data_IF_891983406252
#
_entry.id   IF_891983406252
#
_cell.length_a   1.000
_cell.length_b   1.000
_cell.length_c   1.000
_cell.angle_alpha   90.00
_cell.angle_beta   90.00
_cell.angle_gamma   90.00
#
_symmetry.space_group_name_H-M   'P 1'
#
loop_
_entity.id
_entity.type
_entity.pdbx_description
1 polymer ?
#
# COMPACT_ATOMS: atom_id res chain seq x y z
N UNK A 1 -16.56 15.13 4.93
CA UNK A 1 -17.00 13.85 5.24
C UNK A 1 -16.88 13.70 3.12
N UNK A 2 -16.56 12.05 3.11
CA UNK A 2 -16.42 12.20 1.51
C UNK A 2 -16.01 9.86 1.77
N UNK A 3 -16.53 10.14 0.44
CA UNK A 3 -16.20 8.57 -0.02
C UNK A 3 -15.45 8.65 -1.70
N UNK A 4 -14.35 8.15 -1.20
CA UNK A 4 -14.02 8.22 -3.04
C UNK A 4 -13.89 6.32 -3.24
N UNK A 5 -13.76 6.11 -4.53
CA UNK A 5 -13.99 4.97 -5.27
C UNK A 5 -13.88 4.86 -6.35
N UNK A 6 -12.79 4.44 -6.70
CA UNK A 6 -12.08 4.18 -7.99
C UNK A 6 -12.04 2.48 -8.98
N UNK A 7 -12.31 2.09 -9.81
CA UNK A 7 -12.55 0.86 -10.40
C UNK A 7 -11.81 0.74 -11.38
N UNK A 8 -10.16 -0.20 -11.61
CA UNK A 8 -9.72 0.46 -13.55
C UNK A 8 -9.52 -1.01 -13.45
N UNK A 9 -10.17 -1.90 -14.77
CA UNK A 9 -9.74 -2.58 -15.29
C UNK A 9 -9.14 -2.13 -16.83
N UNK A 10 -8.25 -3.14 -16.72
CA UNK A 10 -7.06 -3.38 -18.13
C UNK A 10 -6.85 -4.54 -18.56
N UNK A 11 -6.62 -4.57 -19.60
CA UNK A 11 -6.17 -5.70 -20.52
C UNK A 11 -5.98 -5.72 -22.05
N UNK A 12 -5.01 -6.53 -22.19
CA UNK A 12 -4.13 -6.80 -23.46
C UNK A 12 -4.61 -7.98 -24.23
N UNK A 13 -4.84 -8.13 -25.56
CA UNK A 13 -5.16 -8.97 -26.03
C UNK A 13 -3.68 -9.65 -26.64
N UNK A 14 -3.18 -10.73 -26.56
CA UNK A 14 -1.84 -11.23 -26.82
C UNK A 14 -1.90 -10.57 -28.73
N UNK A 15 -0.70 -9.72 -29.49
CA UNK A 15 -0.49 -9.83 -30.95
C UNK A 15 0.56 -9.80 -31.36
N UNK A 16 0.64 -10.84 -32.10
CA UNK A 16 1.74 -11.61 -32.81
C UNK A 16 2.28 -12.50 -31.82
N UNK A 17 3.62 -13.10 -32.27
CA UNK A 17 4.01 -14.01 -31.66
C UNK A 17 5.06 -13.82 -30.02
N UNK A 18 5.49 -12.53 -30.04
CA UNK A 18 5.89 -12.05 -28.71
C UNK A 18 4.67 -11.20 -27.92
N UNK A 19 3.30 -11.55 -28.16
CA UNK A 19 3.02 -10.45 -27.08
C UNK A 19 2.65 -10.87 -26.17
N UNK A 20 2.39 -9.94 -25.16
CA UNK A 20 1.78 -9.52 -24.15
C UNK A 20 0.84 -9.94 -23.67
N UNK A 21 -0.18 -11.01 -23.11
CA UNK A 21 -1.74 -11.17 -22.73
C UNK A 21 -1.90 -10.94 -21.22
N UNK A 22 -3.04 -10.12 -20.48
CA UNK A 22 -3.21 -10.71 -19.08
C UNK A 22 -4.70 -9.45 -18.83
N UNK A 23 -5.60 -9.94 -18.69
CA UNK A 23 -6.11 -8.88 -17.73
C UNK A 23 -6.30 -8.78 -16.24
N UNK A 24 -6.57 -7.24 -15.72
CA UNK A 24 -6.19 -6.81 -14.43
C UNK A 24 -7.78 -5.93 -14.00
N UNK A 25 -8.01 -6.58 -12.74
CA UNK A 25 -8.74 -5.17 -11.92
C UNK A 25 -8.23 -4.88 -10.68
N UNK A 26 -8.38 -3.56 -10.33
CA UNK A 26 -8.12 -2.84 -9.42
C UNK A 26 -9.64 -2.17 -9.02
N UNK A 27 -9.81 -2.06 -7.61
CA UNK A 27 -10.48 -1.09 -6.92
C UNK A 27 -9.69 -0.76 -5.81
N UNK A 28 -10.05 0.60 -5.59
CA UNK A 28 -9.50 1.61 -4.37
C UNK A 28 -10.65 2.05 -3.67
N UNK A 29 -11.05 1.73 -2.84
CA UNK A 29 -11.99 2.44 -1.67
C UNK A 29 -11.56 3.39 -0.26
N UNK A 30 -11.82 4.42 -0.39
CA UNK A 30 -11.50 5.55 0.21
C UNK A 30 -12.56 6.23 1.60
N UNK A 31 -12.92 6.30 2.37
CA UNK A 31 -13.66 6.92 3.24
C UNK A 31 -13.23 8.38 4.00
N UNK A 32 -13.33 8.77 4.46
CA UNK A 32 -13.24 10.18 5.82
C UNK A 32 -14.36 9.90 6.25
N UNK A 33 -14.12 9.48 7.54
CA UNK A 33 -15.24 9.93 8.31
C UNK A 33 -15.17 10.94 9.48
N UNK A 34 -15.21 12.09 9.99
CA UNK A 34 -15.27 13.47 10.88
C UNK A 34 -16.48 12.67 11.84
N UNK A 35 -14.96 12.51 13.24
CA UNK A 35 -15.42 11.81 14.36
C UNK A 35 -16.13 13.01 15.46
N UNK A 36 -15.32 13.83 15.11
CA UNK A 36 -15.22 15.77 16.02
C UNK A 36 -14.37 16.82 15.54
N UNK A 37 -14.53 17.43 15.92
CA UNK A 37 -13.46 18.53 15.58
C UNK A 37 -12.36 18.48 15.91
N UNK A 38 -11.65 18.68 14.46
CA UNK A 38 -10.36 18.15 14.20
C UNK A 38 -10.20 16.69 14.36
N UNK A 39 -11.23 15.56 14.57
CA UNK A 39 -10.72 14.36 15.05
C UNK A 39 -11.17 13.84 13.51
N UNK A 40 -10.32 12.82 12.97
CA UNK A 40 -10.90 12.56 11.65
C UNK A 40 -10.37 11.14 11.45
N UNK A 41 -11.22 9.98 11.27
CA UNK A 41 -11.00 8.32 10.78
C UNK A 41 -10.64 8.31 9.55
N UNK A 42 -9.61 7.90 8.65
CA UNK A 42 -9.70 7.80 7.29
C UNK A 42 -9.28 6.36 7.03
N UNK A 43 -10.12 5.38 6.00
CA UNK A 43 -10.15 3.95 6.09
C UNK A 43 -9.64 3.83 4.34
N UNK A 44 -8.76 3.07 3.88
CA UNK A 44 -8.33 3.24 2.57
C UNK A 44 -8.61 1.56 2.55
N UNK A 45 -9.29 0.77 1.51
CA UNK A 45 -9.19 -0.42 0.83
C UNK A 45 -9.11 -0.32 -0.28
N UNK A 46 -7.86 -1.57 -0.51
CA UNK A 46 -7.16 -1.31 -2.10
C UNK A 46 -6.88 -2.78 -2.41
N UNK A 47 -7.38 -2.84 -3.56
CA UNK A 47 -7.37 -4.60 -3.66
C UNK A 47 -7.26 -4.85 -5.35
N UNK A 48 -6.61 -5.62 -5.76
CA UNK A 48 -6.81 -6.06 -7.18
C UNK A 48 -6.16 -7.56 -7.59
N UNK A 49 -6.19 -7.69 -8.82
CA UNK A 49 -6.10 -9.08 -9.44
C UNK A 49 -5.34 -8.92 -10.79
N UNK A 50 -4.45 -9.73 -11.42
CA UNK A 50 -3.91 -9.66 -12.82
C UNK A 50 -4.08 -11.30 -13.32
N UNK A 51 -4.68 -11.59 -14.34
CA UNK A 51 -4.81 -12.89 -14.86
C UNK A 51 -4.02 -13.04 -15.96
N UNK A 52 -3.63 -14.01 -16.75
CA UNK A 52 -3.12 -14.10 -17.99
C UNK A 52 -1.99 -14.84 -18.13
N UNK A 53 -1.35 -15.48 -19.21
CA UNK A 53 -0.04 -15.28 -19.65
C UNK A 53 1.11 -14.54 -18.77
N UNK A 54 1.19 -13.40 -19.08
CA UNK A 54 1.71 -12.75 -18.29
C UNK A 54 1.27 -11.64 -17.23
N UNK A 55 0.95 -12.22 -16.24
CA UNK A 55 -0.38 -11.28 -15.55
C UNK A 55 0.53 -10.00 -15.11
N UNK A 56 0.03 -8.77 -14.93
CA UNK A 56 0.72 -8.08 -14.59
C UNK A 56 1.07 -7.87 -12.93
N UNK A 57 2.33 -7.47 -12.93
CA UNK A 57 3.44 -7.54 -11.53
C UNK A 57 2.84 -6.34 -10.30
N UNK A 58 2.44 -6.65 -9.03
CA UNK A 58 2.04 -5.25 -8.30
C UNK A 58 2.91 -5.40 -7.08
N UNK A 59 3.45 -4.31 -6.44
CA UNK A 59 4.16 -4.34 -5.88
C UNK A 59 3.51 -3.20 -4.58
N UNK A 60 4.00 -4.18 -3.09
CA UNK A 60 3.53 -3.46 -1.90
C UNK A 60 5.01 -2.95 -1.45
N UNK A 61 5.34 -2.04 -0.27
CA UNK A 61 5.84 -1.52 0.44
C UNK A 61 6.47 -0.07 0.35
N UNK A 62 6.92 0.52 0.94
CA UNK A 62 7.53 2.22 1.26
C UNK A 62 6.37 2.86 1.23
N UNK A 63 6.22 4.66 0.58
CA UNK A 63 5.69 5.65 1.03
C UNK A 63 5.29 6.12 -0.39
N UNK A 64 4.53 6.89 -0.96
CA UNK A 64 4.85 7.51 -2.03
C UNK A 64 5.75 8.68 -2.49
N UNK A 65 5.97 9.57 -0.85
CA UNK A 65 6.69 10.36 -0.53
C UNK A 65 7.86 10.81 0.11
N UNK A 66 8.38 9.71 0.02
CA UNK A 66 9.08 9.37 0.88
C UNK A 66 10.77 10.04 -0.05
N UNK A 67 11.76 10.55 0.87
CA UNK A 67 13.03 11.25 0.42
C UNK A 67 14.00 10.45 -0.10
N UNK A 68 13.94 9.37 1.05
CA UNK A 68 14.91 8.33 1.05
C UNK A 68 13.90 7.14 0.24
N UNK A 69 14.80 6.50 -0.64
CA UNK A 69 13.93 5.21 -1.38
C UNK A 69 15.52 4.02 -1.18
N UNK A 70 14.95 3.63 -0.25
CA UNK A 70 15.58 2.31 0.42
C UNK A 70 14.98 1.32 -0.50
N UNK A 71 15.63 0.81 -1.27
CA UNK A 71 14.81 -0.63 -2.05
C UNK A 71 15.62 -2.01 -1.60
N UNK A 72 15.05 -2.80 -0.79
CA UNK A 72 15.79 -4.14 -0.46
C UNK A 72 16.63 -5.24 -1.49
N UNK A 73 17.41 -4.99 -0.65
CA UNK A 73 18.76 -5.58 -1.37
C UNK A 73 19.48 -4.81 -2.76
N UNK A 74 19.22 -3.36 -2.95
CA UNK A 74 19.69 -3.13 -4.07
C UNK A 74 19.49 -3.52 -5.65
N UNK A 75 18.43 -4.82 -5.17
CA UNK A 75 18.10 -5.22 -6.52
C UNK A 75 16.27 -4.54 -6.40
N UNK A 76 16.14 -3.79 -8.15
CA UNK A 76 14.38 -3.97 -8.21
C UNK A 76 13.97 -5.63 -7.98
N UNK A 77 13.05 -6.20 -7.75
CA UNK A 77 12.89 -8.08 -8.10
C UNK A 77 11.60 -7.61 -9.22
N UNK A 78 12.61 -7.19 -10.66
CA UNK A 78 12.39 -7.47 -11.80
C UNK A 78 13.28 -8.75 -12.45
N UNK A 79 12.42 -9.27 -12.20
CA UNK A 79 13.27 -11.07 -13.11
C UNK A 79 13.12 -10.66 -14.65
N UNK A 80 12.47 -9.93 -15.02
CA UNK A 80 12.55 -10.20 -16.28
C UNK A 80 12.32 -8.60 -16.77
N UNK A 81 12.70 -8.40 -18.41
CA UNK A 81 12.85 -6.81 -18.67
C UNK A 81 10.93 -6.58 -18.97
N UNK A 82 10.27 -7.44 -19.41
CA UNK A 82 8.80 -7.85 -19.89
C UNK A 82 8.10 -7.01 -17.95
N UNK A 83 8.64 -7.36 -16.99
CA UNK A 83 8.18 -7.11 -15.63
C UNK A 83 8.34 -5.42 -15.42
N UNK A 84 9.56 -4.80 -15.88
CA UNK A 84 9.56 -3.60 -16.14
C UNK A 84 8.24 -2.70 -16.79
N UNK A 85 8.22 -3.29 -17.63
CA UNK A 85 7.02 -2.55 -18.54
C UNK A 85 5.45 -2.41 -18.05
N UNK A 86 5.57 -3.51 -17.37
CA UNK A 86 3.78 -4.00 -16.52
C UNK A 86 3.75 -3.93 -14.88
N UNK A 87 4.51 -4.02 -14.59
CA UNK A 87 4.58 -3.72 -13.04
C UNK A 87 3.87 -2.28 -12.75
N UNK A 88 2.90 -2.42 -11.26
CA UNK A 88 2.85 -1.08 -11.23
C UNK A 88 2.91 -1.00 -9.57
N UNK A 89 3.75 -0.47 -9.58
CA UNK A 89 3.68 0.46 -8.09
C UNK A 89 2.08 0.10 -6.79
N UNK A 90 2.31 -0.54 -6.17
CA UNK A 90 0.58 -0.33 -6.01
C UNK A 90 0.49 0.22 -4.47
N UNK A 91 1.09 0.57 -3.62
CA UNK A 91 0.56 1.77 -2.49
C UNK A 91 1.66 1.50 -1.59
N UNK A 92 1.72 2.51 -0.45
CA UNK A 92 2.43 3.11 0.52
C UNK A 92 2.09 1.89 1.49
N UNK A 93 2.88 0.80 2.08
CA UNK A 93 2.88 -0.11 3.29
C UNK A 93 3.78 0.37 4.15
N UNK A 94 3.72 1.25 5.14
CA UNK A 94 4.30 2.19 5.48
C UNK A 94 5.29 1.08 6.79
N UNK A 95 6.32 1.28 7.24
CA UNK A 95 7.35 0.55 8.04
C UNK A 95 7.97 -0.66 6.87
N UNK A 96 7.32 -0.81 6.02
CA UNK A 96 8.80 -1.43 5.07
C UNK A 96 9.59 -0.87 4.07
N UNK A 97 10.29 -1.39 3.61
CA UNK A 97 11.35 -0.98 2.54
C UNK A 97 10.25 -0.59 1.00
N UNK A 98 10.25 0.53 0.23
CA UNK A 98 10.30 0.65 -1.20
C UNK A 98 10.52 -1.35 -2.11
N UNK A 99 8.70 -1.47 -2.61
CA UNK A 99 8.75 -2.73 -3.28
C UNK A 99 9.42 -3.88 -2.51
N UNK A 100 8.58 -3.81 -1.49
CA UNK A 100 9.22 -4.78 0.02
C UNK A 100 8.66 -6.44 -0.90
N UNK A 101 7.30 -6.37 -1.29
CA UNK A 101 7.16 -7.37 -2.37
C UNK A 101 6.11 -7.41 -3.55
N UNK A 102 6.43 -8.43 -4.39
CA UNK A 102 5.48 -8.39 -5.29
C UNK A 102 4.57 -9.87 -5.60
N UNK A 103 3.82 -9.80 -6.55
CA UNK A 103 2.41 -10.48 -6.44
C UNK A 103 1.54 -10.00 -7.77
N UNK A 104 0.99 -11.33 -8.58
CA UNK A 104 -0.29 -10.83 -9.50
C UNK A 104 -1.72 -10.80 -8.56
N UNK A 105 -1.01 -10.50 -7.65
CA UNK A 105 -2.81 -10.18 -6.56
C UNK A 105 -2.34 -9.55 -5.48
N UNK A 106 -3.03 -8.38 -5.09
CA UNK A 106 -3.02 -7.68 -3.50
C UNK A 106 -4.24 -7.53 -2.76
N UNK A 107 -4.13 -7.66 -1.63
CA UNK A 107 -4.79 -6.74 -0.92
C UNK A 107 -4.10 -5.60 0.19
N UNK A 108 -4.60 -4.18 0.71
CA UNK A 108 -4.03 -3.24 1.27
C UNK A 108 -4.78 -2.77 1.83
N UNK A 109 -5.05 -2.82 3.20
CA UNK A 109 -5.68 -1.30 4.36
C UNK A 109 -5.06 -0.46 5.15
N UNK A 110 -5.12 0.52 4.72
CA UNK A 110 -4.65 1.44 5.52
C UNK A 110 -5.56 2.30 6.22
N UNK A 111 -5.41 2.48 7.86
CA UNK A 111 -6.48 3.02 8.24
C UNK A 111 -5.46 4.18 9.11
N UNK A 112 -6.08 5.35 9.16
CA UNK A 112 -5.21 6.69 9.98
C UNK A 112 -6.73 7.15 11.12
N UNK A 113 -5.89 7.36 11.87
CA UNK A 113 -6.72 8.19 12.84
C UNK A 113 -5.65 9.89 13.23
N UNK A 114 -6.53 10.59 13.01
CA UNK A 114 -6.05 12.29 12.57
C UNK A 114 -6.58 13.19 14.10
N UNK A 115 -5.70 13.25 14.81
CA UNK A 115 -5.86 14.38 15.76
C UNK A 115 -5.37 15.06 15.61
N UNK A 116 -5.99 16.51 16.55
CA UNK A 116 -4.73 17.36 17.16
C UNK A 116 -3.77 17.91 18.53
N UNK A 117 -2.31 18.05 17.76
CA UNK A 117 -1.75 17.27 18.75
C UNK A 117 -1.47 18.66 19.05
N UNK A 118 -1.57 19.62 18.66
CA UNK A 118 -1.47 21.66 19.51
C UNK A 118 -2.28 22.19 18.34
N UNK A 119 -3.07 22.86 18.87
CA UNK A 119 -4.04 24.33 18.55
C UNK A 119 -2.79 25.17 18.13
N UNK A 120 -2.17 25.93 18.89
CA UNK A 120 -1.43 26.92 18.99
C UNK A 120 0.42 26.40 19.79
N UNK A 121 1.17 26.04 19.16
CA UNK A 121 2.70 26.37 20.02
C UNK A 121 3.28 27.77 19.66
N UNK A 122 3.23 28.26 20.43
CA UNK A 122 4.39 29.35 20.73
C UNK A 122 6.14 29.15 21.60
N UNK A 123 6.84 29.51 20.42
CA UNK A 123 8.14 29.02 21.05
C UNK A 123 8.73 30.15 21.18
N UNK A 124 8.78 30.97 22.57
CA UNK A 124 8.92 32.34 23.79
C UNK A 124 10.37 32.51 23.01
N UNK A 125 11.20 31.88 22.33
CA UNK A 125 12.69 32.29 22.27
C UNK A 125 12.92 32.50 20.45
N UNK A 126 11.75 32.44 19.83
CA UNK A 126 12.01 32.55 18.28
C UNK A 126 10.54 33.33 17.95
N UNK A 127 10.31 34.40 17.09
CA UNK A 127 9.53 35.23 16.93
C UNK A 127 8.44 34.34 15.51
N UNK A 128 7.66 32.90 15.73
CA UNK A 128 7.19 32.50 15.21
C UNK A 128 6.88 31.45 16.15
N UNK A 129 5.64 31.40 15.77
CA UNK A 129 4.06 30.12 15.99
C UNK A 129 3.88 29.02 15.01
N UNK A 130 3.80 27.91 15.64
CA UNK A 130 2.97 26.72 14.88
C UNK A 130 1.69 26.70 15.32
N UNK A 131 0.68 26.64 14.16
CA UNK A 131 -0.74 26.26 14.36
C UNK A 131 -1.41 25.17 13.58
N UNK A 132 -2.13 24.74 14.18
CA UNK A 132 -3.09 23.33 14.00
C UNK A 132 -1.86 22.19 13.55
N UNK A 133 -0.76 21.49 14.27
CA UNK A 133 -0.37 20.77 14.32
C UNK A 133 -1.47 19.37 14.59
N UNK A 134 -1.41 18.48 13.68
CA UNK A 134 -1.70 17.37 13.62
C UNK A 134 -1.23 16.00 13.88
N UNK A 135 -1.56 15.00 14.66
CA UNK A 135 -0.81 13.66 14.89
C UNK A 135 -1.47 13.05 14.16
N UNK A 136 -0.82 11.66 13.44
CA UNK A 136 -1.47 10.18 12.82
C UNK A 136 -1.20 9.41 13.64
N UNK A 137 -2.10 8.29 14.21
CA UNK A 137 -1.90 7.27 14.50
C UNK A 137 -2.28 6.30 13.18
N UNK A 138 -1.49 5.77 12.51
CA UNK A 138 -1.94 4.82 11.55
C UNK A 138 -1.50 3.22 11.78
N UNK A 139 -2.51 2.55 11.15
CA UNK A 139 -2.20 1.13 10.80
C UNK A 139 -2.41 0.72 9.42
N UNK A 140 -1.45 0.14 8.46
CA UNK A 140 -1.36 -0.47 7.28
C UNK A 140 -1.00 -1.91 7.17
N UNK A 141 -2.18 -2.79 6.55
CA UNK A 141 -2.03 -4.24 6.47
C UNK A 141 -1.78 -4.29 5.08
N UNK A 142 -1.27 -5.41 4.43
CA UNK A 142 -1.17 -5.66 3.13
C UNK A 142 -0.42 -7.05 3.10
N UNK A 143 -1.22 -7.68 1.60
CA UNK A 143 -0.42 -8.73 1.16
C UNK A 143 -0.05 -8.91 -0.45
N UNK A 144 0.44 -9.52 -0.62
CA UNK A 144 0.81 -10.12 -2.17
C UNK A 144 1.20 -11.35 -2.49
N UNK A 145 0.00 -12.19 -3.16
CA UNK A 145 0.16 -13.33 -3.97
C UNK A 145 0.30 -13.50 -5.32
N UNK A 146 0.95 -14.89 -5.45
CA UNK A 146 0.89 -15.40 -7.22
C UNK A 146 -0.50 -16.45 -7.11
N UNK A 147 -0.45 -17.55 -6.55
CA UNK A 147 -1.33 -17.99 -6.77
C UNK A 147 -2.36 -18.44 -5.36
N UNK A 148 -3.53 -18.86 -5.45
CA UNK A 148 -4.49 -18.92 -4.09
C UNK A 148 -4.03 -20.05 -3.30
N UNK A 149 -2.95 -20.85 -3.62
CA UNK A 149 -2.63 -21.90 -2.63
C UNK A 149 -1.45 -21.26 -1.95
N UNK A 150 -0.51 -20.16 -2.59
CA UNK A 150 0.45 -20.36 -1.47
C UNK A 150 0.38 -19.20 -0.80
N UNK A 151 -0.91 -18.70 -0.16
CA UNK A 151 -0.91 -17.60 0.28
C UNK A 151 -1.40 -18.13 2.07
N UNK A 152 -0.48 -17.92 2.97
CA UNK A 152 -0.78 -18.28 4.14
C UNK A 152 -0.46 -17.19 4.92
N UNK A 153 -1.42 -16.44 4.99
CA UNK A 153 -1.86 -15.21 6.20
C UNK A 153 -1.09 -15.22 7.62
N UNK A 154 -1.43 -16.32 8.07
CA UNK A 154 -0.96 -16.59 9.52
C UNK A 154 0.20 -18.18 9.36
N UNK A 155 0.87 -18.85 10.09
CA UNK A 155 1.94 -19.87 10.69
C UNK A 155 2.19 -20.01 11.47
N UNK A 156 1.52 -21.49 12.52
CA UNK A 156 2.25 -21.56 13.74
C UNK A 156 3.22 -21.82 13.79
N UNK A 157 3.94 -21.42 14.70
CA UNK A 157 5.56 -21.58 14.81
C UNK A 157 5.87 -21.55 16.43
N UNK A 158 6.34 -22.50 17.17
CA UNK A 158 6.45 -22.97 18.18
C UNK A 158 5.24 -22.48 19.54
N UNK A 159 4.25 -22.97 18.96
CA UNK A 159 2.93 -22.56 19.34
C UNK A 159 2.26 -21.34 19.45
N UNK A 160 3.36 -20.30 18.96
CA UNK A 160 3.00 -18.82 18.64
C UNK A 160 2.23 -18.34 17.23
N UNK A 161 0.65 -17.93 16.79
CA UNK A 161 0.64 -17.58 15.42
C UNK A 161 1.61 -16.15 15.35
N UNK A 162 2.20 -16.80 14.25
CA UNK A 162 2.90 -15.48 13.65
C UNK A 162 2.37 -15.40 11.87
N UNK A 163 2.70 -14.15 11.69
CA UNK A 163 1.86 -13.40 10.29
C UNK A 163 3.13 -13.73 9.35
N UNK A 164 2.89 -14.60 7.85
CA UNK A 164 4.24 -15.24 7.51
C UNK A 164 3.61 -14.37 5.89
N UNK A 165 2.67 -14.18 5.64
CA UNK A 165 2.79 -13.41 4.10
C UNK A 165 1.75 -12.20 4.13
N UNK A 166 1.09 -12.09 5.39
CA UNK A 166 0.35 -10.22 5.83
C UNK A 166 1.69 -9.28 6.73
N UNK A 167 2.23 -8.84 5.92
CA UNK A 167 2.30 -7.57 6.19
C UNK A 167 1.59 -6.52 6.99
N UNK A 168 1.98 -5.59 8.38
CA UNK A 168 1.67 -4.98 9.22
C UNK A 168 2.61 -3.76 9.56
N UNK A 169 2.35 -2.73 9.36
CA UNK A 169 2.85 -1.30 9.53
C UNK A 169 1.97 -0.75 10.63
N UNK A 170 2.41 0.11 11.65
CA UNK A 170 1.68 0.93 12.70
C UNK A 170 3.05 2.01 12.96
N UNK A 171 2.46 3.06 13.37
CA UNK A 171 2.96 4.46 13.74
C UNK A 171 2.58 5.40 14.19
N UNK A 172 2.94 6.56 14.22
CA UNK A 172 2.57 7.90 14.80
C UNK A 172 2.98 8.94 13.90
#
# INVERSE_FOLDING_TARGET
>A
RGTRYNLTLMGTPKIGTGGVSFISAMADYRTYMYLAEDYNFVLRLNAGASFGKNPQRFYIGGTESWINYEIQNDILPIEDIQDFAFSSPVMPLRGYNYNHRSGSKFALMNAEFRFPLFRYLILGLLPFGFQNIQGVLFTDIGTVWNKNKDLQLFQKTNGSLATKDLLIGLGV
#
